data_IF_970160799542
#
_entry.id   IF_970160799542
#
_cell.length_a   1.000
_cell.length_b   1.000
_cell.length_c   1.000
_cell.angle_alpha   90.00
_cell.angle_beta   90.00
_cell.angle_gamma   90.00
#
_symmetry.space_group_name_H-M   'P 1'
#
loop_
_entity.id
_entity.type
_entity.pdbx_description
1 polymer ?
#
# COMPACT_ATOMS: atom_id res chain seq x y z
N UNK A 1 25.08 -11.16 -18.29
CA UNK A 1 23.29 -10.44 -18.65
C UNK A 1 23.16 -9.56 -17.40
N UNK A 2 23.65 -8.65 -18.08
CA UNK A 2 23.33 -7.42 -17.37
C UNK A 2 22.02 -6.80 -16.99
N UNK A 3 21.17 -7.17 -16.07
CA UNK A 3 19.76 -6.62 -15.53
C UNK A 3 20.14 -5.23 -15.52
N UNK A 4 20.01 -4.07 -16.31
CA UNK A 4 20.10 -2.86 -16.06
C UNK A 4 18.64 -2.52 -15.40
N UNK A 5 18.45 -2.58 -13.84
CA UNK A 5 17.35 -2.51 -13.87
C UNK A 5 17.10 -0.84 -13.25
N UNK A 6 16.83 0.13 -14.09
CA UNK A 6 16.62 1.56 -13.60
C UNK A 6 15.43 1.79 -13.20
N UNK A 7 15.59 1.24 -11.70
CA UNK A 7 14.55 1.37 -10.78
C UNK A 7 14.10 3.55 -10.50
N UNK A 8 13.54 3.66 -11.41
CA UNK A 8 12.93 4.94 -10.61
C UNK A 8 11.59 5.05 -10.06
N UNK A 9 12.07 5.53 -8.93
CA UNK A 9 10.78 5.70 -7.56
C UNK A 9 10.15 7.17 -8.07
N UNK A 10 8.85 6.82 -8.90
CA UNK A 10 8.27 8.58 -9.41
C UNK A 10 6.79 8.08 -8.15
N UNK A 11 7.53 9.45 -6.90
CA UNK A 11 6.38 9.59 -6.37
C UNK A 11 5.21 10.42 -6.82
N UNK A 12 4.49 9.90 -6.61
CA UNK A 12 2.68 10.85 -6.99
C UNK A 12 2.65 11.74 -5.82
N UNK A 13 3.13 11.74 -5.34
CA UNK A 13 2.19 12.68 -3.61
C UNK A 13 2.99 14.10 -3.95
N UNK A 14 1.57 14.70 -3.90
CA UNK A 14 2.03 16.04 -3.99
C UNK A 14 2.17 16.95 -2.77
N UNK A 15 2.58 17.95 -2.68
CA UNK A 15 3.34 18.83 -1.72
C UNK A 15 1.96 19.09 -0.36
N UNK A 16 1.07 19.02 -0.64
CA UNK A 16 -0.39 18.98 0.10
C UNK A 16 -0.62 17.51 0.68
N UNK A 17 -0.37 16.67 0.35
CA UNK A 17 -0.53 15.06 0.89
C UNK A 17 -1.69 14.58 0.23
N UNK A 18 -2.46 15.77 -0.75
CA UNK A 18 -3.89 15.00 -1.28
C UNK A 18 -3.19 13.89 -2.90
N UNK A 19 -3.57 13.03 -2.53
CA UNK A 19 -3.82 11.74 -3.66
C UNK A 19 -4.70 11.46 -4.80
N UNK A 20 -5.14 12.07 -6.16
CA UNK A 20 -5.95 11.54 -6.79
C UNK A 20 -6.01 9.90 -7.78
N UNK A 21 -6.92 9.32 -8.20
CA UNK A 21 -6.71 8.38 -9.04
C UNK A 21 -5.82 9.08 -10.39
N UNK A 22 -6.38 10.21 -10.91
CA UNK A 22 -5.72 10.76 -12.10
C UNK A 22 -4.29 11.28 -11.90
N UNK A 23 -3.86 11.68 -10.74
CA UNK A 23 -2.40 11.68 -10.44
C UNK A 23 -1.49 10.54 -10.81
N UNK A 24 -2.27 9.55 -10.06
CA UNK A 24 -1.52 8.15 -10.17
C UNK A 24 -1.80 8.15 -11.82
N UNK A 25 -3.32 7.84 -12.42
CA UNK A 25 -2.49 7.33 -14.13
C UNK A 25 -1.84 8.24 -15.05
N UNK A 26 -1.42 9.62 -14.60
CA UNK A 26 -1.30 10.46 -15.30
C UNK A 26 0.85 10.00 -15.00
N UNK A 27 1.07 9.43 -14.07
CA UNK A 27 2.43 9.15 -13.81
C UNK A 27 3.02 7.64 -14.10
N UNK A 28 2.37 7.08 -13.79
CA UNK A 28 2.76 5.32 -13.88
C UNK A 28 2.66 4.72 -15.54
N UNK A 29 2.56 5.45 -16.80
CA UNK A 29 2.74 4.94 -17.99
C UNK A 29 4.12 4.69 -18.17
N UNK A 30 4.87 3.87 -18.82
CA UNK A 30 6.13 3.20 -18.98
C UNK A 30 6.68 2.43 -17.80
N UNK A 31 6.34 1.79 -16.66
CA UNK A 31 6.92 1.78 -15.62
C UNK A 31 6.89 0.21 -15.51
N UNK A 32 8.19 -0.54 -14.91
CA UNK A 32 7.54 -1.72 -15.14
C UNK A 32 7.22 -2.38 -13.96
N UNK A 33 7.43 -1.83 -12.21
CA UNK A 33 6.94 -1.86 -10.99
C UNK A 33 5.99 -1.06 -10.48
N UNK A 34 4.67 -0.98 -9.69
CA UNK A 34 4.55 -0.43 -8.69
C UNK A 34 4.74 -1.19 -7.27
N UNK A 35 5.06 -0.42 -6.48
CA UNK A 35 4.95 -0.63 -5.10
C UNK A 35 3.80 0.37 -4.35
N UNK A 36 2.52 0.29 -4.21
CA UNK A 36 1.57 0.24 -3.66
C UNK A 36 1.43 1.00 -1.79
N UNK A 37 1.22 1.77 -1.21
CA UNK A 37 0.45 1.85 0.16
C UNK A 37 -0.65 2.06 0.22
N UNK A 38 -2.02 1.43 0.63
CA UNK A 38 -3.60 1.80 0.76
C UNK A 38 -3.28 3.28 1.55
N UNK A 39 -3.56 4.32 0.48
CA UNK A 39 -4.02 6.01 0.92
C UNK A 39 -5.49 6.27 0.21
N UNK A 40 -6.26 4.95 0.34
CA UNK A 40 -7.78 5.34 0.47
C UNK A 40 -7.98 5.51 -1.14
N UNK A 41 -6.67 5.14 -2.01
CA UNK A 41 -7.08 4.78 -3.51
C UNK A 41 -6.92 3.52 -4.27
N UNK A 42 -7.97 2.58 -4.70
CA UNK A 42 -7.91 1.49 -4.67
C UNK A 42 -6.61 1.23 -6.71
N UNK A 43 -6.57 -0.05 -6.15
CA UNK A 43 -5.57 -0.17 -7.16
C UNK A 43 -6.76 -0.88 -8.15
N UNK A 44 -7.19 -0.33 -9.42
CA UNK A 44 -8.24 -0.60 -10.27
C UNK A 44 -7.78 -0.43 -11.78
N UNK A 45 -9.17 -0.99 -12.36
CA UNK A 45 -8.24 -1.29 -13.86
C UNK A 45 -8.07 0.05 -14.52
N UNK A 46 -8.24 1.26 -14.64
CA UNK A 46 -8.29 2.44 -14.99
C UNK A 46 -6.76 2.49 -14.74
N UNK A 47 -5.53 2.19 -13.70
CA UNK A 47 -4.64 2.18 -13.59
C UNK A 47 -3.45 1.25 -13.62
N UNK A 48 -4.33 0.07 -14.01
CA UNK A 48 -3.69 -0.86 -14.75
C UNK A 48 -3.56 -0.85 -16.13
N UNK A 49 -4.42 -0.27 -16.99
CA UNK A 49 -4.53 -0.05 -17.83
C UNK A 49 -3.65 1.05 -18.60
N UNK A 50 -3.68 1.92 -17.49
CA UNK A 50 -2.74 3.08 -17.68
C UNK A 50 -1.49 3.14 -18.39
N UNK A 51 -1.16 2.42 -17.12
CA UNK A 51 0.42 1.87 -16.87
C UNK A 51 1.33 0.80 -18.36
N UNK A 52 -0.14 0.21 -18.75
CA UNK A 52 0.50 -0.44 -20.25
C UNK A 52 0.82 -1.86 -19.86
N UNK A 53 1.68 -2.41 -20.92
CA UNK A 53 2.21 -3.43 -21.51
C UNK A 53 3.57 -3.57 -20.82
N UNK A 54 3.58 -2.16 -19.89
CA UNK A 54 5.52 -2.46 -19.32
C UNK A 54 5.29 -2.77 -17.73
N UNK A 55 4.13 -2.52 -17.37
CA UNK A 55 3.87 -3.07 -16.05
C UNK A 55 3.98 -4.94 -15.88
N UNK A 56 4.79 -5.28 -15.24
CA UNK A 56 4.85 -6.66 -14.57
C UNK A 56 4.60 -6.89 -13.13
N UNK A 57 4.29 -6.10 -12.47
CA UNK A 57 4.45 -6.32 -10.79
C UNK A 57 4.04 -5.40 -9.81
N UNK A 58 3.16 -5.62 -9.21
CA UNK A 58 1.99 -4.54 -8.12
C UNK A 58 3.07 -5.45 -6.90
N UNK A 59 3.47 -4.46 -5.83
CA UNK A 59 3.52 -4.91 -4.92
C UNK A 59 3.05 -3.70 -4.08
N UNK A 60 2.25 -4.35 -2.62
CA UNK A 60 1.65 -3.91 -1.80
C UNK A 60 2.52 -3.86 -0.11
N UNK A 61 2.34 -3.07 0.68
CA UNK A 61 3.08 -2.61 1.92
C UNK A 61 2.12 -3.82 3.11
N UNK A 62 1.37 -4.12 2.49
CA UNK A 62 0.25 -4.54 3.75
C UNK A 62 -0.32 -6.18 3.42
N UNK A 63 -0.64 -6.95 3.83
CA UNK A 63 -1.03 -8.77 4.25
C UNK A 63 -2.48 -8.36 3.54
N UNK A 64 -3.20 -7.38 3.58
CA UNK A 64 -4.32 -7.42 2.66
C UNK A 64 -4.70 -6.51 1.18
N UNK A 65 -4.90 -7.41 0.58
CA UNK A 65 -4.84 -6.60 -0.72
C UNK A 65 -6.14 -6.25 -1.27
N UNK A 66 -7.77 -6.36 -0.90
CA UNK A 66 -8.80 -5.69 -1.31
C UNK A 66 -8.90 -4.88 -1.29
N UNK A 67 -8.04 -3.72 -1.87
CA UNK A 67 -7.97 -2.70 -2.42
C UNK A 67 -7.25 -3.03 -3.70
N UNK A 68 -6.95 -4.54 -4.35
CA UNK A 68 -6.73 -4.45 -5.34
C UNK A 68 -7.27 -4.96 -6.36
N UNK A 69 -7.51 -4.34 -7.64
CA UNK A 69 -8.43 -5.49 -8.66
C UNK A 69 -7.80 -6.63 -9.14
N UNK A 70 -7.75 -8.10 -8.72
CA UNK A 70 -7.32 -9.08 -8.62
C UNK A 70 -7.45 -9.32 -10.23
N UNK A 71 -9.11 -9.67 -10.84
CA UNK A 71 -9.84 -9.63 -12.04
C UNK A 71 -8.98 -9.29 -13.07
N UNK A 72 -8.54 -7.57 -12.88
CA UNK A 72 -7.78 -6.89 -13.99
C UNK A 72 -6.40 -7.58 -14.08
N UNK A 73 -5.56 -7.27 -12.78
CA UNK A 73 -4.21 -7.74 -12.60
C UNK A 73 -3.78 -9.13 -13.93
N UNK A 74 -4.84 -10.17 -13.52
CA UNK A 74 -5.14 -11.20 -13.90
C UNK A 74 -4.97 -11.54 -15.81
N UNK A 75 -5.88 -10.20 -15.89
CA UNK A 75 -6.27 -9.90 -17.35
C UNK A 75 -5.55 -9.31 -17.98
N UNK A 76 -3.82 -8.60 -17.03
CA UNK A 76 -3.24 -7.75 -18.14
C UNK A 76 -1.81 -8.62 -17.85
N UNK A 77 -1.82 -9.93 -17.26
CA UNK A 77 -0.88 -10.63 -16.61
C UNK A 77 0.21 -9.76 -15.70
N UNK A 78 0.13 -9.25 -14.68
CA UNK A 78 0.71 -8.47 -13.98
C UNK A 78 0.78 -9.46 -12.43
N UNK A 79 1.74 -9.33 -11.78
CA UNK A 79 1.87 -10.65 -10.64
C UNK A 79 1.44 -9.38 -9.14
N UNK A 80 1.18 -9.82 -8.39
CA UNK A 80 0.58 -9.07 -6.99
C UNK A 80 2.01 -9.74 -6.15
N UNK A 81 2.39 -8.94 -5.45
CA UNK A 81 3.24 -9.12 -4.18
C UNK A 81 2.92 -8.42 -2.64
N UNK A 82 2.87 -9.48 -1.95
CA UNK A 82 2.17 -8.79 -0.48
C UNK A 82 3.21 -8.97 0.72
N UNK A 83 2.76 -8.76 2.20
CA UNK A 83 4.01 -9.06 3.09
C UNK A 83 3.50 -10.03 3.63
N UNK A 84 2.99 -11.14 3.60
CA UNK A 84 2.66 -12.04 4.73
C UNK A 84 3.46 -12.62 5.81
N UNK A 85 3.06 -13.31 6.96
CA UNK A 85 3.55 -13.55 7.52
C UNK A 85 4.63 -12.43 8.56
N UNK A 86 5.38 -11.45 7.89
CA UNK A 86 6.62 -10.90 8.73
C UNK A 86 5.37 -9.56 9.58
N UNK A 87 4.53 -9.59 9.80
CA UNK A 87 3.57 -8.37 10.35
C UNK A 87 2.34 -8.99 11.27
N UNK A 88 2.68 -10.61 11.58
CA UNK A 88 1.67 -11.20 12.31
C UNK A 88 2.11 -11.05 14.03
N UNK A 89 3.51 -11.09 14.23
CA UNK A 89 3.54 -11.01 15.62
C UNK A 89 3.54 -9.20 16.08
N UNK A 90 3.82 -8.71 15.34
CA UNK A 90 3.98 -7.42 15.95
C UNK A 90 2.27 -6.95 15.84
N UNK A 91 1.31 -7.12 14.94
CA UNK A 91 -0.06 -7.08 15.01
C UNK A 91 -0.99 -7.80 16.08
N UNK A 92 -0.16 -8.59 16.86
CA UNK A 92 -0.73 -9.46 18.01
C UNK A 92 -0.32 -8.78 18.89
N UNK A 93 0.84 -7.99 19.09
CA UNK A 93 1.45 -7.66 20.43
C UNK A 93 0.72 -5.65 20.31
N UNK A 94 0.35 -5.28 19.41
CA UNK A 94 -0.43 -3.79 19.12
C UNK A 94 -1.77 -4.48 19.67
N UNK A 95 -2.15 -5.26 19.14
CA UNK A 95 -3.95 -5.96 19.64
C UNK A 95 -4.14 -6.31 21.34
N UNK A 96 -3.13 -7.01 21.43
CA UNK A 96 -3.11 -7.26 23.14
C UNK A 96 -2.57 -6.25 23.73
N UNK A 97 -1.34 -4.95 23.79
CA UNK A 97 -1.50 -3.85 24.33
C UNK A 97 -2.87 -3.40 24.25
N UNK A 98 -3.80 -2.75 22.81
CA UNK A 98 -4.87 -1.79 23.07
C UNK A 98 -5.76 -2.79 23.91
N UNK A 99 -5.94 -4.19 24.17
CA UNK A 99 -7.21 -4.60 25.15
C UNK A 99 -6.74 -4.39 25.97
N UNK A 100 -5.80 -4.24 26.57
CA UNK A 100 -5.17 -4.04 27.71
C UNK A 100 -5.14 -2.64 28.48
N UNK A 101 -4.91 -2.06 27.40
CA UNK A 101 -4.90 -0.26 27.71
C UNK A 101 -6.53 0.27 27.55
N UNK A 102 -7.35 -0.03 26.79
CA UNK A 102 -8.65 -0.39 27.24
C UNK A 102 -9.55 -0.25 28.14
N UNK A 103 -9.28 -1.72 28.38
CA UNK A 103 -9.92 -2.29 29.53
C UNK A 103 -9.46 -1.93 31.02
N UNK A 104 -8.19 -1.67 31.01
CA UNK A 104 -7.83 -0.33 32.30
C UNK A 104 -7.55 0.75 32.32
N UNK A 105 -8.36 1.71 31.09
CA UNK A 105 -8.65 2.91 30.74
C UNK A 105 -7.72 3.96 31.47
N UNK A 106 -6.36 3.28 30.28
CA UNK A 106 -4.67 3.72 30.79
C UNK A 106 -4.62 4.71 29.89
N UNK A 107 -5.50 5.29 28.67
CA UNK A 107 -5.19 6.72 28.25
C UNK A 107 -5.36 7.67 29.68
N UNK A 108 -7.37 7.84 30.05
CA UNK A 108 -7.91 8.11 30.92
C UNK A 108 -7.05 8.64 32.41
N UNK A 109 -6.26 7.20 32.87
CA UNK A 109 -5.27 7.61 33.61
C UNK A 109 -4.09 8.36 33.62
N UNK A 110 -3.47 8.17 32.65
CA UNK A 110 -2.50 9.24 31.97
C UNK A 110 -2.80 10.26 31.68
N UNK A 111 -4.05 10.60 31.51
CA UNK A 111 -4.15 11.89 31.33
C UNK A 111 -4.42 12.84 32.57
N UNK A 112 -5.31 11.64 33.27
CA UNK A 112 -5.05 12.72 34.83
C UNK A 112 -3.57 12.90 35.39
N UNK A 113 -2.47 12.06 35.46
CA UNK A 113 -1.16 12.27 35.91
C UNK A 113 -0.78 13.76 35.25
N UNK A 114 -1.03 14.10 34.00
CA UNK A 114 -0.75 15.14 33.55
C UNK A 114 -0.96 16.39 33.89
N UNK A 115 -1.51 16.48 34.84
CA UNK A 115 -2.64 17.75 35.40
C UNK A 115 -2.08 18.00 36.50
#
# INVERSE_FOLDING_TARGET
MHYRCSLEMCKSKKEDGSLTTQDIVDSVPGKFAIICSYAGIPMNEQILKAAGPSLKVVSTFSVGYDHIDLTSMKKYGVRLGNTPDVVTESVAEIAVGLVIATTRRFFEANRELKT
#
